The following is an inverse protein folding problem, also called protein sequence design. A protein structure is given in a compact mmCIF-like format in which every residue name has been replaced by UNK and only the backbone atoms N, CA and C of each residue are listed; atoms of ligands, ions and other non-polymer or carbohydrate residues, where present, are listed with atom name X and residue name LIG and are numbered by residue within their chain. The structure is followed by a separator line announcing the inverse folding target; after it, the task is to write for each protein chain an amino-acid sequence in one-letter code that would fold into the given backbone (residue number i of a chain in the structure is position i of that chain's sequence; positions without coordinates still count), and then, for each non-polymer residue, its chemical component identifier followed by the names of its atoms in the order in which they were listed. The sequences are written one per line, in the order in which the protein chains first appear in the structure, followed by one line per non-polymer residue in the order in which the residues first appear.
data_IF_044386706108
#
_entry.id   IF_044386706108
#
_cell.length_a   1.000
_cell.length_b   1.000
_cell.length_c   1.000
_cell.angle_alpha   90.00
_cell.angle_beta   90.00
_cell.angle_gamma   90.00
#
_symmetry.space_group_name_H-M   'P 1'
#
loop_
_entity.id
_entity.type
_entity.pdbx_description
1 polymer ?
#
# COMPACT_ATOMS: atom_id res chain seq x y z
N UNK A 1 40.93 -37.34 42.67
CA UNK A 1 39.97 -38.24 42.01
C UNK A 1 39.80 -38.12 40.51
N UNK A 2 40.93 -38.66 39.75
CA UNK A 2 40.53 -38.08 38.58
C UNK A 2 39.53 -39.04 37.69
N UNK A 3 39.25 -38.28 36.35
CA UNK A 3 38.38 -38.35 35.64
C UNK A 3 38.41 -37.50 34.41
N UNK A 4 39.59 -37.45 33.61
CA UNK A 4 40.03 -38.19 32.46
C UNK A 4 38.22 -38.35 31.30
N UNK A 5 38.03 -37.36 31.00
CA UNK A 5 37.09 -37.66 29.65
C UNK A 5 37.80 -36.97 28.43
N UNK A 6 38.47 -37.64 27.35
CA UNK A 6 39.03 -37.49 26.19
C UNK A 6 38.29 -36.40 25.15
N UNK A 7 39.34 -35.61 24.33
CA UNK A 7 38.66 -34.76 23.51
C UNK A 7 38.16 -35.42 22.08
N UNK A 8 36.67 -35.52 21.02
CA UNK A 8 36.83 -36.45 20.12
C UNK A 8 37.34 -35.58 18.81
N UNK A 9 38.05 -36.15 17.63
CA UNK A 9 38.53 -36.01 16.52
C UNK A 9 38.41 -34.97 15.75
N UNK A 10 39.35 -33.97 15.88
CA UNK A 10 39.37 -33.11 14.66
C UNK A 10 39.37 -33.53 12.78
N UNK A 11 38.22 -33.11 12.43
CA UNK A 11 38.10 -33.54 11.11
C UNK A 11 38.80 -32.70 9.98
N UNK A 12 39.67 -33.24 9.28
CA UNK A 12 40.82 -32.46 8.42
C UNK A 12 39.84 -32.13 6.79
N UNK A 13 40.54 -31.72 6.28
CA UNK A 13 39.24 -31.33 4.83
C UNK A 13 39.85 -32.08 3.87
N UNK A 14 38.56 -32.18 2.53
CA UNK A 14 38.11 -32.79 1.95
C UNK A 14 39.03 -32.02 0.56
N UNK A 15 39.34 -32.63 -0.34
CA UNK A 15 40.30 -31.89 -1.64
C UNK A 15 39.16 -31.06 -2.25
N UNK A 16 39.58 -29.73 -2.76
CA UNK A 16 39.53 -28.85 -3.86
C UNK A 16 39.37 -29.36 -5.26
N UNK A 17 38.06 -29.24 -5.41
CA UNK A 17 38.24 -29.71 -7.31
C UNK A 17 37.42 -28.33 -7.92
N UNK A 18 38.58 -27.45 -8.64
CA UNK A 18 38.36 -26.31 -9.89
C UNK A 18 39.21 -27.46 -10.84
N UNK A 19 38.94 -27.86 -12.08
CA UNK A 19 38.64 -27.31 -12.85
C UNK A 19 37.50 -27.24 -13.84
N UNK A 20 36.82 -26.09 -14.62
CA UNK A 20 36.52 -26.20 -16.32
C UNK A 20 35.85 -24.96 -16.56
N UNK A 21 36.84 -23.90 -16.91
CA UNK A 21 35.76 -22.89 -17.53
C UNK A 21 35.64 -23.50 -19.14
N UNK A 22 34.04 -23.34 -19.92
CA UNK A 22 33.67 -23.50 -20.90
C UNK A 22 34.48 -22.32 -21.84
N UNK A 23 34.79 -22.45 -23.57
CA UNK A 23 35.98 -21.51 -24.29
C UNK A 23 35.12 -20.89 -24.63
N UNK A 24 35.95 -19.87 -24.57
CA UNK A 24 35.78 -18.87 -25.60
C UNK A 24 35.18 -18.82 -27.23
N UNK A 25 34.18 -18.80 -27.50
CA UNK A 25 33.72 -18.48 -29.00
C UNK A 25 33.79 -16.98 -29.47
N UNK A 26 33.99 -17.01 -30.47
CA UNK A 26 34.55 -15.36 -31.39
C UNK A 26 33.10 -15.05 -31.35
N UNK A 27 32.88 -13.58 -31.33
CA UNK A 27 32.74 -12.23 -32.39
C UNK A 27 31.44 -13.04 -33.91
N UNK A 28 30.66 -12.56 -34.06
CA UNK A 28 30.22 -12.55 -35.50
C UNK A 28 29.38 -11.49 -35.22
N UNK A 29 29.14 -10.19 -35.12
CA UNK A 29 28.36 -9.32 -36.05
C UNK A 29 28.62 -9.53 -37.64
N UNK A 30 27.65 -8.87 -38.53
CA UNK A 30 26.30 -7.93 -38.30
C UNK A 30 25.03 -8.44 -39.13
N UNK A 31 24.01 -8.24 -38.91
CA UNK A 31 23.63 -6.86 -40.09
C UNK A 31 21.92 -6.21 -39.60
N UNK A 32 21.57 -5.09 -39.89
CA UNK A 32 20.88 -4.21 -39.74
C UNK A 32 19.78 -4.81 -40.71
N UNK A 33 18.23 -5.27 -40.00
CA UNK A 33 17.68 -5.16 -41.05
C UNK A 33 16.41 -4.05 -40.63
N UNK A 34 16.67 -2.62 -41.01
CA UNK A 34 15.08 -1.70 -40.69
C UNK A 34 14.08 -2.72 -41.57
N UNK A 35 13.00 -2.74 -40.91
CA UNK A 35 11.66 -3.06 -41.44
C UNK A 35 10.87 -2.25 -40.72
N UNK A 36 10.16 -1.20 -41.45
CA UNK A 36 9.66 -0.05 -41.02
C UNK A 36 8.02 -0.92 -41.52
N UNK A 37 7.56 -1.06 -40.45
CA UNK A 37 5.68 -0.82 -40.42
C UNK A 37 5.32 -0.52 -39.17
N UNK A 38 4.63 0.33 -39.91
CA UNK A 38 2.87 1.52 -39.77
C UNK A 38 1.89 -0.04 -39.16
N UNK A 39 1.14 0.26 -38.18
CA UNK A 39 0.43 -0.44 -38.12
C UNK A 39 -0.15 -0.17 -36.40
N UNK A 40 -1.31 0.92 -37.13
CA UNK A 40 -1.87 1.93 -35.45
C UNK A 40 -2.60 0.15 -35.05
N UNK A 41 -1.83 0.16 -33.92
CA UNK A 41 -2.54 -0.30 -32.93
C UNK A 41 -3.65 0.20 -32.18
N UNK A 42 -5.54 -0.52 -32.43
CA UNK A 42 -6.46 -0.57 -31.55
C UNK A 42 -6.32 -0.63 -30.48
N UNK A 43 -6.59 0.41 -29.15
CA UNK A 43 -6.58 -0.46 -28.48
C UNK A 43 -7.53 -1.39 -27.70
N UNK A 44 -6.71 -2.36 -27.06
CA UNK A 44 -7.76 -3.59 -26.40
C UNK A 44 -8.74 -2.92 -25.33
N UNK A 45 -9.44 -2.83 -25.28
CA UNK A 45 -10.45 -2.70 -23.95
C UNK A 45 -9.31 -3.75 -22.87
N UNK A 46 -8.39 -3.48 -22.10
CA UNK A 46 -7.80 -4.20 -21.27
C UNK A 46 -8.58 -3.14 -20.14
N UNK A 47 -9.63 -4.34 -19.24
CA UNK A 47 -9.61 -3.98 -18.10
C UNK A 47 -8.42 -4.67 -17.37
N UNK A 48 -7.81 -4.08 -16.66
CA UNK A 48 -6.71 -5.08 -16.23
C UNK A 48 -7.82 -5.65 -14.94
N UNK A 49 -7.64 -6.70 -14.72
CA UNK A 49 -7.51 -7.86 -13.69
C UNK A 49 -5.94 -7.90 -13.57
N UNK A 50 -5.33 -6.68 -12.71
CA UNK A 50 -3.99 -6.24 -12.24
C UNK A 50 -3.57 -7.72 -11.65
N UNK A 51 -1.88 -8.23 -12.12
CA UNK A 51 -1.67 -8.98 -11.73
C UNK A 51 -1.54 -9.44 -10.13
N UNK A 52 -1.12 -7.54 -9.70
CA UNK A 52 -1.66 -7.57 -7.95
C UNK A 52 -2.68 -7.51 -7.17
N UNK A 53 -4.27 -7.78 -7.95
CA UNK A 53 -5.23 -8.20 -7.24
C UNK A 53 -5.33 -9.68 -7.80
N UNK A 54 -5.01 -10.05 -8.65
CA UNK A 54 -5.18 -11.52 -8.90
C UNK A 54 -4.14 -12.04 -7.49
N UNK A 55 -3.33 -11.91 -7.20
CA UNK A 55 -2.22 -12.65 -6.32
C UNK A 55 -2.75 -12.05 -5.03
N UNK A 56 -3.40 -10.84 -4.80
CA UNK A 56 -4.21 -10.84 -3.31
C UNK A 56 -5.38 -11.53 -3.35
N UNK A 57 -5.69 -11.81 -4.12
CA UNK A 57 -7.27 -12.72 -4.05
C UNK A 57 -6.87 -14.27 -3.99
N UNK A 58 -5.26 -14.74 -3.89
CA UNK A 58 -5.40 -15.72 -3.94
C UNK A 58 -5.41 -16.38 -2.16
N UNK A 59 -4.99 -15.00 -1.37
CA UNK A 59 -4.85 -15.01 0.27
C UNK A 59 -6.50 -14.13 0.96
N UNK A 60 -7.18 -15.86 1.25
CA UNK A 60 -8.26 -15.62 1.83
C UNK A 60 -8.46 -14.63 2.80
N UNK A 61 -7.39 -13.76 3.88
CA UNK A 61 -7.54 -12.45 4.54
C UNK A 61 -7.30 -11.48 3.32
N UNK A 62 -6.96 -11.50 2.35
CA UNK A 62 -6.92 -10.16 1.53
C UNK A 62 -7.89 -10.23 0.36
N UNK A 63 -8.47 -11.30 0.27
CA UNK A 63 -9.38 -11.64 -0.55
C UNK A 63 -11.14 -10.71 0.50
N UNK A 64 -10.81 -10.90 1.28
CA UNK A 64 -11.90 -10.84 2.20
C UNK A 64 -12.38 -8.67 2.52
N UNK A 65 -10.78 -8.18 2.56
CA UNK A 65 -11.00 -6.72 2.97
C UNK A 65 -10.93 -6.36 0.94
N UNK A 66 -10.34 -6.83 0.37
CA UNK A 66 -10.57 -6.55 -1.28
C UNK A 66 -12.06 -6.56 -1.99
N UNK A 67 -13.06 -7.86 -1.39
CA UNK A 67 -14.64 -8.21 -1.37
C UNK A 67 -15.39 -7.23 -0.97
N UNK A 68 -14.83 -6.77 0.48
CA UNK A 68 -15.48 -5.82 1.17
C UNK A 68 -16.31 -4.86 0.32
N UNK A 69 -17.84 -4.15 0.80
CA UNK A 69 -18.65 -3.33 0.06
C UNK A 69 -18.03 -1.67 0.59
N UNK A 70 -17.85 -1.39 -1.23
CA UNK A 70 -17.54 0.11 -0.44
C UNK A 70 -15.60 0.28 -0.48
N UNK A 71 -15.25 -1.25 -1.09
CA UNK A 71 -13.76 -1.26 -1.34
C UNK A 71 -13.52 -0.71 -2.78
N UNK A 72 -12.72 0.15 -2.83
CA UNK A 72 -12.33 0.96 -3.80
C UNK A 72 -10.84 0.90 -4.48
N UNK A 73 -10.02 0.41 -5.86
CA UNK A 73 -8.83 -0.11 -5.71
C UNK A 73 -8.09 1.79 -6.22
N UNK A 74 -6.98 1.96 -5.43
CA UNK A 74 -6.34 3.30 -5.50
C UNK A 74 -5.01 3.12 -6.71
N UNK A 75 -5.11 4.12 -7.50
CA UNK A 75 -3.91 4.02 -8.40
C UNK A 75 -2.24 3.92 -7.53
N UNK A 76 -1.25 3.31 -8.10
CA UNK A 76 0.09 3.65 -7.52
C UNK A 76 1.09 3.84 -8.93
N UNK A 77 1.18 5.08 -8.53
CA UNK A 77 1.83 5.25 -9.76
C UNK A 77 3.51 5.23 -9.32
N UNK A 78 3.85 5.29 -8.06
CA UNK A 78 5.09 4.86 -7.43
C UNK A 78 5.91 3.44 -8.53
N UNK A 79 4.59 2.57 -8.70
CA UNK A 79 4.88 1.76 -9.10
C UNK A 79 5.33 1.92 -10.55
N UNK A 80 4.70 2.47 -11.67
CA UNK A 80 5.06 2.95 -12.96
C UNK A 80 6.09 3.45 -13.04
N UNK A 81 7.56 2.52 -13.93
CA UNK A 81 8.31 3.75 -13.96
C UNK A 81 8.20 4.87 -14.84
N UNK A 82 8.90 6.23 -15.09
CA UNK A 82 8.54 7.31 -15.32
C UNK A 82 9.87 7.78 -16.13
N UNK A 83 9.90 8.40 -17.01
CA UNK A 83 10.89 8.76 -18.05
C UNK A 83 11.67 9.87 -17.21
N UNK A 84 11.46 10.32 -16.07
CA UNK A 84 11.82 11.67 -15.38
C UNK A 84 12.95 10.80 -14.13
N UNK A 85 12.85 9.30 -14.06
CA UNK A 85 13.29 8.45 -13.39
C UNK A 85 13.24 8.82 -11.91
N UNK A 86 11.88 9.56 -11.70
CA UNK A 86 11.31 9.38 -10.50
C UNK A 86 10.54 7.90 -9.93
N UNK A 87 10.60 8.33 -8.74
CA UNK A 87 9.83 6.48 -8.58
C UNK A 87 11.00 5.51 -8.49
N UNK A 88 11.44 5.31 -9.26
CA UNK A 88 12.31 4.13 -9.63
C UNK A 88 13.10 3.45 -8.52
N UNK A 89 13.12 3.72 -7.25
CA UNK A 89 13.30 2.98 -6.26
C UNK A 89 12.01 1.56 -6.03
N UNK A 90 10.65 2.41 -5.93
CA UNK A 90 9.85 1.30 -5.86
C UNK A 90 9.49 0.67 -7.57
N UNK A 91 9.28 1.78 -8.37
CA UNK A 91 9.07 1.03 -9.80
C UNK A 91 9.75 0.16 -10.55
N UNK A 92 11.20 0.07 -10.07
CA UNK A 92 12.12 -0.66 -10.71
C UNK A 92 13.15 -1.49 -9.97
N UNK A 93 13.93 -0.99 -8.78
CA UNK A 93 14.49 -1.35 -7.84
C UNK A 93 13.68 -2.44 -6.67
N UNK A 94 12.66 -1.97 -5.99
CA UNK A 94 11.49 -2.85 -5.12
C UNK A 94 10.67 -3.67 -6.47
N UNK A 95 10.63 -3.32 -7.57
CA UNK A 95 9.20 -4.42 -8.39
C UNK A 95 10.22 -5.77 -9.34
N UNK A 96 10.85 -6.51 -8.42
CA UNK A 96 11.35 -7.83 -8.87
C UNK A 96 10.81 -8.94 -8.24
N UNK A 97 10.66 -10.11 -8.51
CA UNK A 97 10.79 -11.13 -8.52
C UNK A 97 11.05 -11.72 -6.85
N UNK A 98 12.02 -11.10 -6.47
CA UNK A 98 13.25 -11.76 -4.96
C UNK A 98 13.04 -10.00 -4.31
N UNK A 99 11.89 -9.11 -4.52
CA UNK A 99 11.92 -8.00 -3.66
C UNK A 99 10.29 -7.76 -3.69
N UNK A 100 9.66 -6.92 -4.10
CA UNK A 100 8.25 -7.01 -3.39
C UNK A 100 7.78 -7.04 -5.22
N UNK A 101 7.12 -8.23 -5.38
CA UNK A 101 6.64 -8.76 -6.85
C UNK A 101 5.22 -7.67 -6.58
N UNK A 102 4.30 -7.82 -5.77
CA UNK A 102 3.25 -7.59 -6.24
C UNK A 102 2.88 -6.17 -5.01
N UNK A 103 1.94 -5.46 -5.12
CA UNK A 103 1.92 -3.98 -4.61
C UNK A 103 0.26 -3.72 -4.64
N UNK A 104 -0.48 -3.50 -3.20
CA UNK A 104 -2.08 -3.28 -3.87
C UNK A 104 -2.70 -2.29 -3.63
N UNK A 105 -3.23 -0.67 -3.53
CA UNK A 105 -3.80 -0.01 -2.85
C UNK A 105 -5.47 -0.17 -2.70
N UNK A 106 -5.73 0.13 -2.06
CA UNK A 106 -7.08 0.07 -2.03
C UNK A 106 -7.87 1.36 -0.56
N UNK A 107 -9.16 1.21 -0.80
CA UNK A 107 -9.93 2.40 0.43
C UNK A 107 -10.84 1.97 0.29
N UNK A 108 -11.35 1.76 2.11
CA UNK A 108 -12.67 1.31 2.49
C UNK A 108 -13.35 2.18 3.76
N UNK A 109 -14.71 2.24 4.16
CA UNK A 109 -14.68 2.98 5.06
C UNK A 109 -14.47 1.89 6.47
N UNK A 110 -14.04 2.91 6.88
CA UNK A 110 -13.95 2.28 8.31
C UNK A 110 -15.12 2.95 8.97
N UNK A 111 -16.04 2.13 9.70
CA UNK A 111 -16.93 2.53 10.58
C UNK A 111 -15.96 3.07 12.42
N UNK A 112 -16.12 3.96 12.64
CA UNK A 112 -15.89 4.69 13.92
C UNK A 112 -16.71 4.09 14.55
N UNK A 113 -16.44 3.33 15.53
CA UNK A 113 -17.69 3.09 17.08
C UNK A 113 -17.82 4.17 17.37
N UNK A 114 -18.80 4.81 17.35
CA UNK A 114 -19.41 6.09 18.80
C UNK A 114 -18.40 6.33 19.66
N UNK A 115 -17.41 7.74 20.61
CA UNK A 115 -17.12 7.29 21.61
C UNK A 115 -18.41 6.51 22.42
N UNK A 116 -18.47 5.94 22.80
CA UNK A 116 -19.31 5.21 23.82
C UNK A 116 -18.85 5.53 25.29
N UNK A 117 -19.35 6.34 26.28
CA UNK A 117 -19.03 6.85 27.43
C UNK A 117 -18.09 5.84 28.15
N UNK A 118 -16.73 5.57 27.96
CA UNK A 118 -15.75 5.23 28.89
C UNK A 118 -15.55 3.65 29.13
N UNK A 119 -14.49 3.32 28.23
CA UNK A 119 -13.54 2.09 28.82
C UNK A 119 -11.88 2.48 28.32
N UNK A 120 -11.48 2.88 29.49
CA UNK A 120 -9.81 2.82 29.51
C UNK A 120 -9.45 2.18 28.44
N UNK A 121 -8.41 3.61 27.82
CA UNK A 121 -7.10 3.12 27.59
C UNK A 121 -6.32 3.66 28.91
N UNK A 122 -5.43 2.11 29.41
CA UNK A 122 -5.06 2.33 30.66
C UNK A 122 -3.83 3.15 30.60
N UNK A 123 -3.87 4.66 31.14
CA UNK A 123 -3.09 5.32 31.59
C UNK A 123 -2.76 5.02 33.10
N UNK A 124 -1.56 5.09 33.09
CA UNK A 124 -1.21 4.72 34.91
C UNK A 124 -1.58 6.13 35.71
N UNK A 125 -2.10 5.64 37.21
CA UNK A 125 -2.59 6.58 38.09
C UNK A 125 -1.87 7.50 38.64
N UNK A 126 -1.80 8.61 38.51
CA UNK A 126 -1.82 10.12 40.30
C UNK A 126 -3.24 10.84 40.11
N UNK A 127 -4.31 10.55 41.02
CA UNK A 127 -4.72 11.91 41.72
C UNK A 127 -5.47 12.89 41.25
N UNK A 128 -6.18 12.83 42.35
CA UNK A 128 -7.94 13.72 42.08
C UNK A 128 -7.71 15.09 42.62
N UNK A 129 -9.28 15.93 41.21
CA UNK A 129 -9.38 17.21 41.87
C UNK A 129 -10.81 17.65 40.72
N UNK A 130 -11.93 17.32 41.51
CA UNK A 130 -12.96 18.19 41.98
C UNK A 130 -13.44 18.68 40.39
N UNK A 131 -15.35 18.54 40.85
CA UNK A 131 -16.47 17.87 40.21
C UNK A 131 -16.84 19.45 39.22
N UNK A 132 -17.75 18.78 38.80
CA UNK A 132 -19.05 19.34 37.71
C UNK A 132 -19.06 20.68 36.32
N UNK A 133 -19.88 19.88 35.83
CA UNK A 133 -20.36 20.48 34.62
C UNK A 133 -21.25 19.93 33.51
N UNK A 134 -22.77 19.68 34.00
CA UNK A 134 -23.63 19.04 33.12
C UNK A 134 -24.44 19.96 32.32
N UNK A 135 -23.49 19.79 31.21
CA UNK A 135 -24.32 19.99 29.94
C UNK A 135 -25.12 19.53 29.45
N UNK A 136 -26.27 19.98 28.86
CA UNK A 136 -27.22 18.64 28.29
C UNK A 136 -26.84 17.89 26.69
N UNK A 137 -25.74 16.59 27.02
CA UNK A 137 -25.88 16.36 25.67
C UNK A 137 -26.76 16.22 24.71
N UNK A 138 -25.87 17.59 23.65
CA UNK A 138 -26.73 16.40 22.00
C UNK A 138 -26.59 14.93 21.67
N UNK A 139 -27.76 14.38 20.92
CA UNK A 139 -28.06 12.71 20.51
C UNK A 139 -26.82 12.55 20.03
N UNK A 140 -25.56 11.50 19.78
CA UNK A 140 -24.94 11.15 19.13
C UNK A 140 -25.35 11.36 17.82
N UNK A 141 -24.25 12.04 16.90
CA UNK A 141 -24.63 12.26 15.85
C UNK A 141 -24.46 10.82 14.86
N UNK A 142 -24.86 10.04 13.79
CA UNK A 142 -24.74 8.93 13.25
C UNK A 142 -23.79 8.38 13.02
N UNK A 143 -22.92 7.79 13.57
CA UNK A 143 -21.74 7.32 13.47
C UNK A 143 -20.64 7.35 12.13
N UNK A 144 -19.63 8.21 12.07
CA UNK A 144 -18.76 9.09 11.13
C UNK A 144 -18.36 7.67 10.35
N UNK A 145 -18.62 7.59 9.45
CA UNK A 145 -17.43 6.76 8.29
C UNK A 145 -16.20 7.46 8.21
N UNK A 146 -14.99 7.34 8.75
CA UNK A 146 -13.81 7.44 8.62
C UNK A 146 -13.26 6.49 6.94
N UNK A 147 -12.63 7.44 5.83
CA UNK A 147 -12.22 6.87 5.13
C UNK A 147 -11.07 5.79 5.36
N UNK A 148 -10.88 4.26 5.32
CA UNK A 148 -9.21 4.09 5.60
C UNK A 148 -8.70 3.76 4.14
N UNK A 149 -7.42 3.91 4.20
CA UNK A 149 -6.46 3.92 3.13
C UNK A 149 -5.49 2.36 3.01
N UNK A 150 -5.15 1.80 2.35
CA UNK A 150 -4.50 0.28 2.72
C UNK A 150 -4.09 0.02 1.97
N UNK A 151 -2.41 -0.53 2.11
CA UNK A 151 -1.78 -0.70 1.14
C UNK A 151 -1.14 -2.20 1.27
N UNK A 152 -1.38 -3.15 0.30
CA UNK A 152 -0.74 -4.58 0.32
C UNK A 152 0.58 -4.96 -0.17
N UNK A 153 1.55 -5.00 0.66
CA UNK A 153 2.50 -5.95 0.14
C UNK A 153 3.20 -6.97 0.17
N UNK A 154 3.60 -7.89 -1.12
CA UNK A 154 3.91 -8.86 -0.85
C UNK A 154 5.65 -8.72 -0.91
N UNK A 155 6.37 -9.29 0.67
CA UNK A 155 7.63 -9.09 0.65
C UNK A 155 8.48 -10.44 0.31
N UNK A 156 9.37 -10.21 -0.35
CA UNK A 156 10.59 -11.83 -0.54
C UNK A 156 11.79 -11.39 0.46
N UNK A 157 12.77 -12.20 -0.11
CA UNK A 157 13.66 -12.34 0.71
C UNK A 157 14.79 -11.83 0.36
N UNK A 158 14.47 -10.80 -0.41
CA UNK A 158 15.84 -10.06 -1.06
C UNK A 158 15.98 -8.72 -0.17
N UNK A 159 14.96 -8.82 1.44
CA UNK A 159 14.75 -7.61 1.74
C UNK A 159 15.32 -7.68 3.03
N UNK A 160 16.12 -8.54 3.62
CA UNK A 160 16.56 -8.88 5.14
C UNK A 160 17.26 -7.97 5.66
N UNK A 161 17.69 -7.62 6.81
CA UNK A 161 18.47 -7.09 7.77
C UNK A 161 19.16 -7.76 8.56
N UNK A 162 18.10 -9.00 8.94
CA UNK A 162 18.49 -9.98 9.44
C UNK A 162 18.17 -11.17 8.89
N UNK A 163 18.26 -12.55 9.00
CA UNK A 163 17.87 -13.83 8.77
C UNK A 163 16.34 -13.77 9.06
N UNK A 164 15.29 -13.93 8.16
CA UNK A 164 14.22 -14.24 8.00
C UNK A 164 13.10 -12.33 9.02
N UNK A 165 13.75 -11.28 8.64
CA UNK A 165 13.63 -10.05 9.69
C UNK A 165 13.84 -9.16 7.93
N UNK A 166 13.04 -8.12 7.66
CA UNK A 166 12.82 -7.24 6.93
C UNK A 166 13.64 -6.22 7.73
N UNK A 167 14.94 -5.38 6.33
CA UNK A 167 15.85 -4.24 6.73
C UNK A 167 14.81 -3.07 7.41
N UNK A 168 15.24 -2.31 8.51
CA UNK A 168 14.02 -1.30 9.01
C UNK A 168 13.81 -0.10 8.54
N UNK A 169 15.09 -0.02 7.60
CA UNK A 169 15.07 0.94 6.20
C UNK A 169 14.18 0.58 5.27
N UNK A 170 13.76 -0.50 4.85
CA UNK A 170 12.70 -0.85 3.74
C UNK A 170 11.50 -0.66 4.51
N UNK A 171 10.98 -0.92 5.93
CA UNK A 171 9.97 -1.41 6.46
C UNK A 171 9.45 0.42 6.36
N UNK A 172 10.38 1.39 6.60
CA UNK A 172 10.41 2.74 6.70
C UNK A 172 9.92 3.59 5.51
N UNK A 173 10.80 2.84 4.25
CA UNK A 173 10.02 3.34 3.16
C UNK A 173 8.86 2.89 2.35
N UNK A 174 8.43 1.77 3.23
CA UNK A 174 7.23 1.07 2.87
C UNK A 174 5.87 1.62 3.61
N UNK A 175 5.79 2.78 4.77
CA UNK A 175 5.32 3.44 5.08
C UNK A 175 5.04 4.99 4.38
N UNK A 176 6.37 5.67 3.81
CA UNK A 176 6.28 6.24 3.39
C UNK A 176 5.45 6.63 1.86
N UNK A 177 5.61 5.30 1.43
CA UNK A 177 5.09 4.86 -0.10
C UNK A 177 3.46 4.67 0.41
N UNK A 178 2.83 4.01 1.60
CA UNK A 178 1.41 3.97 1.90
C UNK A 178 0.82 5.33 2.73
N UNK A 179 1.68 6.02 3.11
CA UNK A 179 1.26 7.83 3.39
C UNK A 179 1.17 8.42 2.23
N UNK A 180 1.97 8.44 1.36
CA UNK A 180 1.98 8.80 -0.19
C UNK A 180 0.92 8.65 -0.74
N UNK A 181 0.51 7.23 -1.02
CA UNK A 181 -0.86 6.79 -1.62
C UNK A 181 -2.05 7.78 -0.42
N UNK A 182 -2.24 7.44 0.62
CA UNK A 182 -3.12 8.12 1.45
C UNK A 182 -3.49 9.92 1.54
N UNK A 183 -2.41 10.11 1.25
CA UNK A 183 -2.40 11.55 1.30
C UNK A 183 -2.74 12.31 -0.24
N UNK A 184 -2.39 11.44 -1.30
CA UNK A 184 -2.83 11.43 -2.76
C UNK A 184 -4.42 11.42 -2.61
N UNK A 185 -4.73 9.99 -2.12
CA UNK A 185 -6.18 10.24 -1.97
C UNK A 185 -7.06 11.47 -1.11
N UNK A 186 -6.52 11.81 0.08
CA UNK A 186 -7.24 12.52 0.43
C UNK A 186 -7.16 13.78 -0.13
N UNK A 187 -6.27 14.39 -1.01
CA UNK A 187 -6.40 15.38 -1.88
C UNK A 187 -7.52 15.46 -2.93
N UNK A 188 -7.62 13.59 -3.55
CA UNK A 188 -8.55 14.18 -4.66
C UNK A 188 -9.75 13.86 -3.68
N UNK A 189 -10.18 13.46 -2.50
CA UNK A 189 -11.71 13.56 -1.48
C UNK A 189 -11.25 15.18 -1.47
N UNK A 190 -11.03 15.50 -1.53
CA UNK A 190 -11.08 17.31 -0.59
C UNK A 190 -11.35 18.45 -1.83
N UNK A 191 -10.63 17.68 -3.41
CA UNK A 191 -11.07 18.50 -4.70
C UNK A 191 -12.44 18.55 -4.95
N UNK A 192 -12.92 17.32 -5.01
CA UNK A 192 -14.26 17.28 -4.69
C UNK A 192 -15.71 17.54 -4.09
N UNK A 193 -15.67 19.06 -3.34
CA UNK A 193 -16.78 19.41 -2.71
C UNK A 193 -17.79 19.41 -3.50
N UNK A 194 -19.22 18.63 -2.40
CA UNK A 194 -20.26 18.57 -3.15
C UNK A 194 -21.08 20.03 -3.65
N UNK A 195 -21.48 19.80 -5.45
CA UNK A 195 -22.57 20.94 -5.83
C UNK A 195 -23.70 20.79 -4.82
N UNK A 196 -23.92 22.19 -4.26
CA UNK A 196 -25.40 22.10 -3.69
C UNK A 196 -26.10 21.81 -4.51
N UNK A 197 -26.91 20.97 -4.55
CA UNK A 197 -28.63 20.25 -5.03
C UNK A 197 -29.07 22.03 -4.72
N UNK A 198 -29.86 22.46 -5.66
CA UNK A 198 -31.10 23.26 -5.71
C UNK A 198 -31.82 22.49 -4.67
N UNK A 199 -32.73 23.28 -4.03
CA UNK A 199 -33.89 23.87 -3.73
C UNK A 199 -34.10 25.13 -4.22
N UNK A 200 -34.58 25.34 -5.44
CA UNK A 200 -35.94 25.54 -5.98
C UNK A 200 -37.50 25.34 -4.65
N UNK A 201 -37.62 26.69 -4.42
CA UNK A 201 -38.12 27.50 -3.99
C UNK A 201 -38.87 28.76 -4.66
N UNK A 202 -39.98 28.41 -5.66
CA UNK A 202 -40.84 29.21 -6.57
C UNK A 202 -41.63 29.61 -6.05
N UNK A 203 -41.97 30.84 -5.46
CA UNK A 203 -43.38 31.66 -5.17
C UNK A 203 -43.39 32.48 -3.75
N UNK A 204 -43.56 33.65 -3.63
CA UNK A 204 -44.68 34.20 -3.31
C UNK A 204 -44.85 35.60 -3.95
N UNK A 205 -46.05 36.17 -4.16
CA UNK A 205 -46.14 37.33 -4.38
C UNK A 205 -46.65 38.99 -3.86
N UNK A 206 -46.73 39.80 -4.41
CA UNK A 206 -47.72 40.85 -3.98
C UNK A 206 -46.75 42.14 -3.75
N UNK A 207 -46.66 43.35 -4.75
CA UNK A 207 -47.74 43.84 -4.68
C UNK A 207 -47.71 45.35 -4.48
N UNK A 208 -48.03 46.55 -4.86
CA UNK A 208 -48.43 47.88 -4.44
C UNK A 208 -46.81 48.56 -4.51
N UNK A 209 -46.06 50.25 -4.83
CA UNK A 209 -47.26 50.73 -5.69
C UNK A 209 -46.78 52.54 -5.59
N UNK A 210 -47.36 53.20 -6.26
CA UNK A 210 -47.12 54.35 -6.27
C UNK A 210 -45.43 55.87 -6.04
N UNK A 211 -45.36 56.47 -6.18
CA UNK A 211 -44.54 57.63 -5.82
C UNK A 211 -43.42 58.30 -7.62
#
# INVERSE_FOLDING_TARGET
MSEQASPLPLASPLPLASPQSPPSQSLLSPTSTTTTTTTAATMPPTTPSSADLSHFLTHPWCAALLSAPNTTLLPTPSRVPKKSTEDSFFAVTLRTGDTIPFMLSFSSPRISPAPSDGVAAAASPTAPGTAAGTGPSAPPAPGTSTEQVSTLFAIEAGLNGYPLTAHGGLIAALFDEAMGVSMMRLRCSSSSPKCPTGVGDAGDGGGEGLG
#
